data_IF_470160002728
#
_entry.id   IF_470160002728
#
_cell.length_a   1.000
_cell.length_b   1.000
_cell.length_c   1.000
_cell.angle_alpha   90.00
_cell.angle_beta   90.00
_cell.angle_gamma   90.00
#
_symmetry.space_group_name_H-M   'P 1'
#
loop_
_entity.id
_entity.type
_entity.pdbx_description
1 polymer ?
#
# COMPACT_ATOMS: atom_id res chain seq x y z
N UNK A 1 12.70 14.00 -12.17
CA UNK A 1 11.24 14.27 -11.86
C UNK A 1 11.59 12.98 -12.15
N UNK A 2 10.79 12.02 -10.86
CA UNK A 2 9.98 10.57 -11.60
C UNK A 2 8.78 10.97 -12.21
N UNK A 3 8.77 10.39 -13.86
CA UNK A 3 7.52 10.46 -14.57
C UNK A 3 6.71 9.11 -13.49
N UNK A 4 5.00 9.68 -13.98
CA UNK A 4 3.80 8.48 -12.78
C UNK A 4 4.35 7.03 -13.77
N UNK A 5 4.78 6.87 -15.33
CA UNK A 5 5.35 5.74 -15.72
C UNK A 5 6.78 5.12 -14.66
N UNK A 6 7.48 5.59 -14.26
CA UNK A 6 8.09 5.02 -13.40
C UNK A 6 8.24 4.99 -11.98
N UNK A 7 6.74 5.54 -11.23
CA UNK A 7 6.37 5.27 -9.99
C UNK A 7 5.98 3.98 -10.32
N UNK A 8 5.31 3.88 -10.89
CA UNK A 8 3.95 2.34 -11.58
C UNK A 8 5.40 1.44 -11.49
N UNK A 9 5.74 1.81 -12.62
CA UNK A 9 6.91 0.35 -12.49
C UNK A 9 8.05 -0.31 -11.69
N UNK A 10 8.01 1.23 -10.50
CA UNK A 10 8.83 0.38 -9.32
C UNK A 10 7.64 0.11 -8.21
N UNK A 11 6.93 0.25 -8.28
CA UNK A 11 5.67 -0.17 -7.13
C UNK A 11 5.16 -1.22 -7.87
N UNK A 12 5.54 -2.00 -9.21
CA UNK A 12 5.62 -3.31 -9.83
C UNK A 12 6.25 -4.25 -9.53
N UNK A 13 7.87 -3.69 -10.08
CA UNK A 13 8.83 -4.61 -9.82
C UNK A 13 9.19 -4.78 -8.17
N UNK A 14 9.12 -3.82 -7.40
CA UNK A 14 8.83 -3.68 -5.75
C UNK A 14 8.49 -4.73 -5.19
N UNK A 15 6.54 -4.23 -5.84
CA UNK A 15 5.37 -5.50 -5.58
C UNK A 15 6.17 -7.01 -5.63
N UNK A 16 6.63 -7.89 -7.19
CA UNK A 16 7.13 -8.82 -6.91
C UNK A 16 8.18 -9.61 -6.34
N UNK A 17 9.32 -8.20 -5.86
CA UNK A 17 10.47 -8.76 -4.99
C UNK A 17 9.00 -9.01 -3.66
N UNK A 18 8.34 -8.43 -3.17
CA UNK A 18 8.00 -8.67 -1.88
C UNK A 18 6.81 -9.70 -1.83
N UNK A 19 6.38 -9.89 -3.09
CA UNK A 19 5.81 -11.44 -3.30
C UNK A 19 6.24 -12.46 -2.87
N UNK A 20 7.70 -12.56 -3.52
CA UNK A 20 8.54 -13.49 -3.56
C UNK A 20 9.41 -14.09 -2.09
N UNK A 21 9.86 -12.88 -1.85
CA UNK A 21 10.30 -12.51 -0.25
C UNK A 21 9.27 -12.96 1.01
N UNK A 22 8.21 -12.24 0.72
CA UNK A 22 7.36 -12.25 2.31
C UNK A 22 6.35 -13.23 2.37
N UNK A 23 6.02 -14.18 1.02
CA UNK A 23 5.08 -14.73 0.11
C UNK A 23 4.06 -14.73 0.14
N UNK A 24 3.66 -13.14 -0.39
CA UNK A 24 2.34 -12.08 0.04
C UNK A 24 1.50 -12.22 -1.44
N UNK A 25 0.57 -12.24 -1.08
CA UNK A 25 -0.53 -12.03 -2.32
C UNK A 25 -0.25 -10.80 -3.16
N UNK A 26 -0.07 -11.04 -4.53
CA UNK A 26 0.25 -9.92 -5.63
C UNK A 26 -0.15 -8.40 -4.91
N UNK A 27 -1.55 -8.60 -4.60
CA UNK A 27 -1.68 -7.30 -4.72
C UNK A 27 -1.25 -6.40 -3.21
N UNK A 28 -1.45 -7.65 -1.99
CA UNK A 28 -0.67 -7.34 -0.70
C UNK A 28 0.92 -6.53 -0.84
N UNK A 29 1.42 -7.13 -2.06
CA UNK A 29 2.91 -6.74 -2.25
C UNK A 29 2.82 -5.21 -2.70
N UNK A 30 1.75 -5.43 -3.78
CA UNK A 30 1.42 -3.84 -4.65
C UNK A 30 1.40 -2.78 -3.53
N UNK A 31 0.24 -2.97 -2.37
CA UNK A 31 -0.38 -2.14 -1.48
C UNK A 31 0.64 -1.91 -0.61
N UNK A 32 1.83 -2.42 -0.16
CA UNK A 32 3.34 -2.51 0.07
C UNK A 32 4.36 -1.38 -0.44
N UNK A 33 4.54 -2.33 -1.12
CA UNK A 33 4.86 -1.33 -2.51
C UNK A 33 4.24 0.54 -2.49
N UNK A 34 3.58 0.33 -2.58
CA UNK A 34 2.80 1.72 -2.87
C UNK A 34 2.87 2.68 -1.90
N UNK A 35 2.80 1.89 -0.68
CA UNK A 35 2.69 2.89 0.58
C UNK A 35 4.45 2.99 0.94
N UNK A 36 5.03 2.00 0.58
CA UNK A 36 6.38 2.78 0.93
C UNK A 36 7.33 3.81 0.10
N UNK A 37 6.64 3.59 -1.37
CA UNK A 37 6.89 4.63 -1.90
C UNK A 37 6.09 6.00 -1.94
N UNK A 38 5.04 5.69 -1.57
CA UNK A 38 4.56 6.81 -1.08
C UNK A 38 4.97 7.81 0.51
N UNK A 39 5.59 7.15 1.26
CA UNK A 39 6.46 7.27 2.09
C UNK A 39 5.75 8.32 3.42
N UNK A 40 6.25 9.09 4.03
CA UNK A 40 5.83 9.60 4.97
C UNK A 40 4.85 10.66 5.41
N UNK A 41 3.93 10.93 4.09
CA UNK A 41 3.12 11.25 3.75
C UNK A 41 1.78 10.52 3.85
N UNK A 42 2.27 9.29 4.26
CA UNK A 42 0.43 8.40 4.67
C UNK A 42 0.37 7.93 3.70
N UNK A 43 -0.65 7.06 3.24
CA UNK A 43 -1.41 6.74 2.14
C UNK A 43 -3.17 6.48 2.89
N UNK A 44 -3.82 6.47 2.21
CA UNK A 44 -5.24 6.58 2.89
C UNK A 44 -6.10 5.73 2.28
N UNK A 45 -6.94 4.72 2.38
CA UNK A 45 -7.69 3.27 1.89
C UNK A 45 -8.26 3.63 0.70
N UNK A 46 -8.63 4.87 0.27
CA UNK A 46 -9.31 5.94 -1.09
C UNK A 46 -8.05 5.78 -1.84
N UNK A 47 -6.82 6.33 -1.30
CA UNK A 47 -6.09 6.39 -2.39
C UNK A 47 -5.43 4.56 -2.98
N UNK A 48 -5.38 3.60 -1.72
CA UNK A 48 -5.35 3.02 -2.36
C UNK A 48 -6.11 2.00 -3.63
N UNK A 49 -7.67 2.28 -3.28
CA UNK A 49 -8.37 1.64 -3.83
C UNK A 49 -8.64 2.42 -5.43
N UNK A 50 -8.11 3.93 -5.14
CA UNK A 50 -8.44 4.39 -6.79
C UNK A 50 -6.80 4.08 -7.13
N UNK A 51 -5.42 4.34 -6.96
CA UNK A 51 -4.16 3.62 -7.80
C UNK A 51 -4.72 2.19 -7.85
N UNK A 52 -4.66 1.50 -6.91
CA UNK A 52 -4.46 0.11 -7.19
C UNK A 52 -6.04 -0.58 -7.78
N UNK A 53 -6.72 0.32 -8.54
CA UNK A 53 -8.24 -0.04 -9.30
C UNK A 53 -8.45 -1.48 -8.55
N UNK A 54 -8.81 -1.88 -7.02
CA UNK A 54 -8.77 -2.53 -6.45
C UNK A 54 -10.16 -2.42 -6.00
N UNK A 55 -11.11 -3.32 -5.53
CA UNK A 55 -12.27 -3.66 -5.11
C UNK A 55 -11.95 -3.04 -3.55
N UNK A 56 -13.00 -2.60 -2.61
CA UNK A 56 -12.63 -2.30 -1.24
C UNK A 56 -12.62 -3.24 -0.58
N UNK A 57 -13.87 -4.20 -0.53
CA UNK A 57 -13.22 -5.32 0.38
C UNK A 57 -11.92 -5.98 0.22
N UNK A 58 -11.31 -6.45 -1.30
CA UNK A 58 -10.10 -7.15 -1.65
C UNK A 58 -8.65 -5.82 -0.88
N UNK A 59 -8.81 -4.62 -0.57
CA UNK A 59 -7.89 -3.55 -0.47
C UNK A 59 -8.01 -3.85 1.35
N UNK A 60 -9.29 -3.92 1.58
CA UNK A 60 -9.81 -4.15 3.33
C UNK A 60 -9.05 -5.84 3.49
N UNK A 61 -9.19 -6.44 2.97
CA UNK A 61 -8.65 -7.95 3.94
C UNK A 61 -7.20 -7.87 3.44
N UNK A 62 -6.60 -7.44 2.75
CA UNK A 62 -4.99 -7.31 2.06
C UNK A 62 -4.61 -6.55 3.09
N UNK A 63 -4.92 -5.62 3.71
CA UNK A 63 -4.88 -4.21 4.35
C UNK A 63 -4.58 -4.81 5.69
N UNK A 64 -5.90 -5.30 6.48
CA UNK A 64 -5.87 -6.12 7.61
C UNK A 64 -4.57 -7.10 8.03
N UNK A 65 -4.49 -7.95 6.68
CA UNK A 65 -3.44 -8.88 6.51
C UNK A 65 -2.15 -8.22 6.74
N UNK A 66 -1.95 -7.54 5.92
CA UNK A 66 -0.59 -6.30 6.30
C UNK A 66 -0.13 -6.11 7.74
N UNK A 67 -1.27 -5.64 8.22
CA UNK A 67 -1.28 -4.87 9.80
C UNK A 67 -0.77 -6.18 10.86
N UNK A 68 -1.96 -7.29 10.60
CA UNK A 68 -1.58 -8.58 11.18
C UNK A 68 -0.13 -8.99 11.28
N UNK A 69 0.48 -8.74 9.93
CA UNK A 69 1.81 -9.31 9.82
C UNK A 69 2.93 -8.32 10.22
N UNK A 70 2.30 -7.87 10.93
CA UNK A 70 3.37 -5.83 11.83
C UNK A 70 4.32 -5.36 10.18
N UNK A 71 3.44 -5.61 8.84
CA UNK A 71 4.56 -5.07 7.73
C UNK A 71 4.26 -3.50 7.95
N UNK A 72 2.91 -3.18 8.22
CA UNK A 72 2.70 -1.51 7.72
C UNK A 72 2.16 -1.28 8.80
N UNK A 73 1.95 -0.52 9.33
CA UNK A 73 1.48 0.76 10.72
C UNK A 73 0.64 1.51 9.60
N UNK A 74 -0.86 2.00 10.78
CA UNK A 74 -1.43 3.34 10.41
C UNK A 74 -1.03 3.94 11.88
N UNK A 75 -1.45 5.36 11.21
CA UNK A 75 -1.33 6.75 12.18
C UNK A 75 -2.43 7.38 11.95
N UNK A 76 -3.33 8.16 13.06
CA UNK A 76 -3.92 8.79 12.49
C UNK A 76 -4.02 10.45 13.36
N UNK A 77 -4.32 11.10 12.21
CA UNK A 77 -3.75 13.11 12.70
C UNK A 77 -5.14 13.64 13.76
N UNK A 78 -4.52 14.24 14.65
CA UNK A 78 -5.67 15.25 15.82
C UNK A 78 -6.24 16.31 14.27
N UNK A 79 -7.63 16.36 14.35
CA UNK A 79 -8.35 16.77 13.52
C UNK A 79 -9.26 16.24 12.34
N UNK A 80 -8.63 14.56 11.57
CA UNK A 80 -8.58 13.86 10.69
C UNK A 80 -9.20 12.79 11.46
N UNK A 81 -10.29 12.07 10.95
CA UNK A 81 -11.24 10.75 10.90
C UNK A 81 -10.67 9.58 10.46
N UNK A 82 -9.48 10.21 9.33
CA UNK A 82 -9.03 9.43 7.95
C UNK A 82 -7.82 8.28 8.99
N UNK A 83 -7.78 7.17 8.77
CA UNK A 83 -6.48 6.49 8.82
C UNK A 83 -5.34 6.29 7.82
N UNK A 84 -4.65 6.90 8.42
CA UNK A 84 -2.72 7.11 7.17
C UNK A 84 -1.85 5.68 7.48
N UNK A 85 -1.82 4.90 6.65
CA UNK A 85 -1.05 3.71 6.51
C UNK A 85 0.83 4.04 5.94
N UNK A 86 1.52 3.41 6.54
CA UNK A 86 2.95 3.74 6.09
C UNK A 86 3.38 2.37 6.72
#
# INVERSE_FOLDING_TARGET
MITCQQRSALIEKLGILLETKDQLAPVAARIKAYIILKGKSGTTFEDLVADLCASKSTISTHLNHLLDLKKIVYFTKLGDRKKYFI
#
